data_IF_689460281499
#
_entry.id   IF_689460281499
#
_cell.length_a   1.000
_cell.length_b   1.000
_cell.length_c   1.000
_cell.angle_alpha   90.00
_cell.angle_beta   90.00
_cell.angle_gamma   90.00
#
_symmetry.space_group_name_H-M   'P 1'
#
loop_
_entity.id
_entity.type
_entity.pdbx_description
1 polymer ?
#
# COMPACT_ATOMS: atom_id res chain seq x y z
N UNK A 1 0.89 51.41 7.72
CA UNK A 1 1.25 50.33 6.46
C UNK A 1 1.70 48.73 7.15
N UNK A 2 0.83 48.48 7.58
CA UNK A 2 0.96 46.92 8.28
C UNK A 2 0.13 45.72 8.13
N UNK A 3 1.32 45.00 8.32
CA UNK A 3 0.65 43.05 8.12
C UNK A 3 1.09 42.73 6.61
N UNK A 4 2.32 42.37 6.31
CA UNK A 4 2.62 41.01 5.64
C UNK A 4 2.57 40.13 7.09
N UNK A 5 1.97 39.13 7.08
CA UNK A 5 1.52 38.45 7.91
C UNK A 5 2.12 37.50 7.81
N UNK A 6 3.02 36.76 9.07
CA UNK A 6 3.84 35.38 9.35
C UNK A 6 2.89 34.34 8.49
N UNK A 7 3.69 33.90 7.03
CA UNK A 7 3.22 32.96 6.96
C UNK A 7 3.57 31.94 7.73
N UNK A 8 3.30 31.26 9.14
CA UNK A 8 3.47 30.71 10.05
C UNK A 8 3.51 29.15 9.00
N UNK A 9 4.69 28.57 8.92
CA UNK A 9 4.45 27.12 8.52
C UNK A 9 4.00 26.57 9.41
N UNK A 10 2.50 25.99 9.95
CA UNK A 10 2.07 25.17 10.81
C UNK A 10 2.61 23.90 10.71
N UNK A 11 3.73 23.32 12.12
CA UNK A 11 4.15 22.24 12.59
C UNK A 11 3.90 21.26 11.71
N UNK A 12 4.48 20.55 10.55
CA UNK A 12 3.61 19.42 10.17
C UNK A 12 3.89 18.14 11.35
N UNK A 13 2.20 17.54 11.78
CA UNK A 13 1.70 17.57 12.84
C UNK A 13 2.24 15.98 12.10
N UNK A 14 3.06 15.18 13.13
CA UNK A 14 3.36 13.83 13.17
C UNK A 14 2.39 12.55 13.12
N UNK A 15 1.09 13.02 13.37
CA UNK A 15 -0.26 12.43 13.07
C UNK A 15 -0.32 11.45 12.13
N UNK A 16 0.68 11.19 11.24
CA UNK A 16 0.91 10.64 9.85
C UNK A 16 1.80 9.31 9.89
N UNK A 17 2.66 9.60 10.96
CA UNK A 17 3.65 8.63 11.27
C UNK A 17 3.60 7.19 12.25
N UNK A 18 2.72 8.16 13.05
CA UNK A 18 1.89 6.71 13.96
C UNK A 18 0.90 5.58 13.07
N UNK A 19 0.28 6.02 12.33
CA UNK A 19 -0.33 4.87 11.49
C UNK A 19 0.75 4.22 10.18
N UNK A 20 1.27 5.22 10.01
CA UNK A 20 2.67 4.12 8.83
C UNK A 20 3.48 3.15 9.77
N UNK A 21 3.65 3.72 10.68
CA UNK A 21 4.38 2.33 11.72
C UNK A 21 3.47 1.10 12.17
N UNK A 22 2.25 1.58 12.09
CA UNK A 22 1.26 0.29 12.49
C UNK A 22 1.33 -0.20 11.32
N UNK A 23 1.43 0.34 10.04
CA UNK A 23 1.04 -0.11 9.04
C UNK A 23 2.62 -1.37 8.79
N UNK A 24 3.48 -0.71 9.02
CA UNK A 24 4.42 -1.46 8.65
C UNK A 24 4.31 -2.97 9.55
N UNK A 25 4.32 -2.98 10.84
CA UNK A 25 4.20 -3.80 11.55
C UNK A 25 3.03 -4.95 11.39
N UNK A 26 1.97 -3.98 10.70
CA UNK A 26 1.19 -5.46 10.01
C UNK A 26 1.66 -5.77 8.98
N UNK A 27 1.70 -5.24 8.04
CA UNK A 27 2.39 -5.81 6.77
C UNK A 27 3.03 -6.99 7.01
N UNK A 28 4.43 -6.79 8.14
CA UNK A 28 5.60 -7.65 8.58
C UNK A 28 4.76 -8.81 9.01
N UNK A 29 3.82 -8.90 9.37
CA UNK A 29 2.80 -10.00 10.17
C UNK A 29 1.92 -10.56 9.59
N UNK A 30 1.53 -9.46 8.37
CA UNK A 30 0.44 -10.22 6.84
C UNK A 30 1.64 -11.44 6.35
N UNK A 31 2.79 -10.90 5.98
CA UNK A 31 3.49 -11.52 5.35
C UNK A 31 4.37 -12.77 6.19
N UNK A 32 4.19 -12.56 7.36
CA UNK A 32 4.89 -13.79 8.04
C UNK A 32 3.86 -14.85 8.10
N UNK A 33 2.74 -14.74 8.24
CA UNK A 33 1.25 -15.23 8.54
C UNK A 33 1.06 -16.07 7.33
N UNK A 34 1.08 -15.24 6.07
CA UNK A 34 0.93 -15.90 4.80
C UNK A 34 2.22 -17.02 4.21
N UNK A 35 3.26 -16.66 4.59
CA UNK A 35 4.62 -17.87 4.87
C UNK A 35 4.35 -19.05 5.26
N UNK A 36 3.75 -18.69 6.98
CA UNK A 36 3.62 -19.65 7.77
C UNK A 36 2.15 -20.43 7.68
N UNK A 37 1.35 -19.82 6.40
CA UNK A 37 0.34 -20.80 6.10
C UNK A 37 0.88 -21.88 5.15
N UNK A 38 1.60 -21.20 4.09
CA UNK A 38 1.77 -21.88 3.18
C UNK A 38 3.17 -23.55 3.43
N UNK A 39 4.10 -22.97 4.35
CA UNK A 39 4.82 -23.86 5.35
C UNK A 39 4.14 -24.97 5.92
N UNK A 40 3.04 -24.30 6.33
CA UNK A 40 1.87 -25.64 7.40
C UNK A 40 0.82 -26.08 6.11
N UNK A 41 1.13 -26.61 4.84
CA UNK A 41 1.11 -27.31 3.92
C UNK A 41 -0.20 -26.87 3.10
N UNK A 42 -0.98 -25.15 3.62
CA UNK A 42 -1.91 -24.55 2.71
C UNK A 42 -1.30 -24.93 1.22
N UNK A 43 -2.33 -24.96 0.37
CA UNK A 43 -1.64 -24.74 -1.17
C UNK A 43 -2.15 -23.22 -1.52
N UNK A 44 -1.47 -22.36 -1.92
CA UNK A 44 -1.58 -21.02 -2.48
C UNK A 44 -2.59 -20.40 -3.29
N UNK A 45 -3.80 -21.24 -3.19
CA UNK A 45 -4.88 -21.50 -3.70
C UNK A 45 -5.86 -20.65 -2.16
N UNK A 46 -5.74 -21.87 -1.68
CA UNK A 46 -6.31 -21.91 -0.47
C UNK A 46 -5.96 -20.42 0.61
N UNK A 47 -4.24 -20.17 0.86
CA UNK A 47 -4.11 -19.26 1.44
C UNK A 47 -4.77 -18.18 0.99
N UNK A 48 -4.65 -17.63 -0.87
CA UNK A 48 -5.03 -16.61 -1.16
C UNK A 48 -6.60 -16.64 -1.04
N UNK A 49 -7.44 -17.97 -0.94
CA UNK A 49 -9.02 -17.65 -0.75
C UNK A 49 -9.04 -17.08 1.02
N UNK A 50 -8.33 -17.53 1.66
CA UNK A 50 -8.34 -17.27 3.43
C UNK A 50 -7.84 -15.95 3.29
N UNK A 51 -7.45 -15.68 2.67
CA UNK A 51 -7.05 -13.86 3.14
C UNK A 51 -8.31 -13.23 2.41
N UNK A 52 -8.88 -12.81 1.67
CA UNK A 52 -9.80 -13.03 0.67
C UNK A 52 -10.88 -12.90 2.23
N UNK A 53 -11.50 -13.49 2.32
CA UNK A 53 -12.23 -14.40 3.33
C UNK A 53 -11.73 -12.99 4.39
N UNK A 54 -10.56 -12.86 5.36
CA UNK A 54 -10.71 -12.01 6.18
C UNK A 54 -11.04 -10.46 6.19
N UNK A 55 -10.12 -10.37 4.36
CA UNK A 55 -10.63 -8.75 3.92
C UNK A 55 -12.15 -8.68 4.02
N UNK A 56 -13.04 -9.83 3.41
CA UNK A 56 -14.54 -9.69 3.25
C UNK A 56 -14.69 -9.18 5.02
N UNK A 57 -14.02 -9.78 6.15
CA UNK A 57 -14.93 -9.82 7.50
C UNK A 57 -14.18 -8.51 7.81
N UNK A 58 -13.40 -7.93 7.42
CA UNK A 58 -13.37 -6.36 7.57
C UNK A 58 -13.90 -5.57 7.11
N UNK A 59 -14.37 -5.53 6.13
CA UNK A 59 -15.58 -5.01 5.51
C UNK A 59 -16.50 -4.24 6.17
N UNK A 60 -17.20 -5.19 7.12
CA UNK A 60 -18.40 -4.35 8.07
C UNK A 60 -17.88 -3.35 8.81
N UNK A 61 -16.24 -2.95 9.07
CA UNK A 61 -15.69 -2.10 9.66
C UNK A 61 -15.38 -1.07 9.13
N UNK A 62 -14.83 -1.67 8.23
CA UNK A 62 -14.09 -0.06 7.02
C UNK A 62 -15.61 0.71 6.68
N UNK A 63 -16.74 -0.07 6.47
CA UNK A 63 -18.44 0.55 6.11
C UNK A 63 -18.82 1.45 7.41
N UNK A 64 -18.51 0.97 8.99
CA UNK A 64 -19.17 2.19 9.55
C UNK A 64 -18.20 3.87 9.32
N UNK A 65 -19.06 5.03 8.98
CA UNK A 65 -18.50 6.13 9.02
C UNK A 65 -17.49 6.29 9.89
N UNK A 66 -16.32 6.82 9.23
CA UNK A 66 -15.47 6.60 10.26
C UNK A 66 -15.46 8.37 10.84
N UNK A 67 -15.18 7.97 12.56
CA UNK A 67 -15.57 9.43 13.16
C UNK A 67 -14.16 10.20 12.82
N UNK A 68 -13.81 9.97 11.93
CA UNK A 68 -12.20 10.97 11.66
C UNK A 68 -12.17 12.37 11.62
N UNK A 69 -13.86 12.89 11.64
CA UNK A 69 -14.23 14.12 11.44
C UNK A 69 -14.03 14.72 9.90
N UNK A 70 -13.67 13.76 9.25
CA UNK A 70 -13.08 14.64 7.60
C UNK A 70 -14.69 14.91 6.81
N UNK A 71 -15.04 16.17 6.78
CA UNK A 71 -15.83 16.82 6.13
C UNK A 71 -16.30 15.78 4.92
N UNK A 72 -15.76 15.06 4.10
CA UNK A 72 -15.77 14.14 3.59
C UNK A 72 -17.06 12.86 3.81
N UNK A 73 -16.67 12.24 5.41
CA UNK A 73 -17.06 11.22 5.41
C UNK A 73 -19.21 11.34 5.25
N UNK A 74 -19.54 12.44 5.48
CA UNK A 74 -21.11 12.46 5.16
C UNK A 74 -21.43 12.65 3.72
N UNK A 75 -20.90 12.71 2.67
CA UNK A 75 -21.27 12.71 1.43
C UNK A 75 -21.53 11.15 1.05
N UNK A 76 -22.75 10.84 -0.08
CA UNK A 76 -22.68 9.75 -0.06
C UNK A 76 -21.63 8.89 -1.47
N UNK A 77 -21.84 7.65 -1.82
CA UNK A 77 -20.68 7.33 -2.44
C UNK A 77 -20.80 7.49 -4.06
N UNK A 78 -22.36 7.51 -4.19
CA UNK A 78 -22.76 8.10 -5.99
C UNK A 78 -22.75 9.24 -6.04
N UNK A 79 -22.46 10.20 -4.98
CA UNK A 79 -22.51 11.91 -5.34
C UNK A 79 -20.83 12.13 -5.77
N UNK A 80 -19.38 10.93 -5.68
CA UNK A 80 -18.50 11.42 -5.89
C UNK A 80 -18.31 10.92 -7.41
N UNK A 81 -17.11 11.67 -7.75
CA UNK A 81 -17.00 11.20 -9.57
C UNK A 81 -16.49 9.93 -9.65
N UNK A 82 -17.33 9.19 -10.90
CA UNK A 82 -17.21 8.51 -11.70
C UNK A 82 -15.76 7.83 -11.55
N UNK A 83 -15.09 8.42 -12.25
CA UNK A 83 -13.45 8.52 -12.30
C UNK A 83 -12.91 7.79 -11.43
N UNK A 84 -13.25 8.95 -9.98
CA UNK A 84 -12.67 8.21 -8.65
C UNK A 84 -13.19 6.64 -8.33
N UNK A 85 -14.55 6.76 -8.22
CA UNK A 85 -14.89 5.22 -8.14
C UNK A 85 -14.37 4.07 -8.97
N UNK A 86 -14.33 4.66 -10.35
CA UNK A 86 -13.82 3.67 -11.55
C UNK A 86 -11.76 3.04 -10.86
N UNK A 87 -11.62 4.25 -10.68
CA UNK A 87 -9.70 4.15 -10.31
C UNK A 87 -9.69 3.52 -9.15
N UNK A 88 -10.77 3.36 -7.74
CA UNK A 88 -10.57 2.61 -6.54
C UNK A 88 -11.16 1.46 -7.17
N UNK A 89 -11.93 0.57 -7.91
CA UNK A 89 -12.16 -0.18 -8.14
C UNK A 89 -11.13 -0.75 -8.73
N UNK A 90 -10.66 -0.29 -9.76
CA UNK A 90 -9.90 -1.01 -10.48
C UNK A 90 -8.40 -1.28 -9.67
N UNK A 91 -8.18 -0.59 -8.87
CA UNK A 91 -6.77 -0.29 -7.83
C UNK A 91 -7.83 -1.43 -7.29
N UNK A 92 -8.49 -2.26 -6.48
CA UNK A 92 -8.81 -3.17 -6.02
C UNK A 92 -8.70 -4.65 -6.44
N UNK A 93 -9.14 -4.34 -7.85
CA UNK A 93 -8.61 -5.64 -8.89
C UNK A 93 -7.17 -5.89 -9.00
N UNK A 94 -6.40 -5.05 -9.66
CA UNK A 94 -5.15 -4.71 -9.16
C UNK A 94 -4.75 -5.30 -8.60
N UNK A 95 -5.22 -5.01 -7.09
CA UNK A 95 -4.29 -5.65 -5.69
C UNK A 95 -4.80 -7.07 -5.50
N UNK A 96 -6.11 -7.40 -5.93
CA UNK A 96 -6.11 -8.59 -6.30
C UNK A 96 -5.73 -9.57 -6.92
N UNK A 97 -5.05 -9.52 -7.76
CA UNK A 97 -4.46 -9.86 -8.93
C UNK A 97 -2.98 -9.95 -8.40
N UNK A 98 -2.60 -8.80 -8.32
CA UNK A 98 -1.13 -8.56 -7.58
C UNK A 98 -0.73 -10.03 -6.71
N UNK A 99 -2.12 -10.21 -5.63
CA UNK A 99 -1.83 -11.11 -4.39
C UNK A 99 -1.76 -12.31 -4.84
N UNK A 100 -2.64 -12.65 -6.16
CA UNK A 100 -2.36 -13.78 -6.77
C UNK A 100 -1.21 -14.21 -7.16
N UNK A 101 -0.07 -13.24 -7.96
CA UNK A 101 0.58 -13.08 -8.07
C UNK A 101 1.92 -14.05 -7.66
N UNK A 102 1.84 -12.84 -5.95
CA UNK A 102 2.57 -13.20 -4.84
C UNK A 102 2.43 -14.47 -4.16
N UNK A 103 1.39 -14.91 -4.21
CA UNK A 103 1.05 -16.25 -3.55
C UNK A 103 1.90 -17.32 -4.37
N UNK A 104 1.78 -17.46 -5.62
CA UNK A 104 1.96 -17.93 -6.53
C UNK A 104 4.12 -17.85 -6.75
N UNK A 105 4.65 -16.48 -6.70
CA UNK A 105 5.92 -16.40 -6.39
C UNK A 105 6.53 -16.93 -5.17
N UNK A 106 5.70 -17.03 -3.90
CA UNK A 106 6.26 -17.18 -2.81
C UNK A 106 5.83 -18.89 -2.56
N UNK A 107 5.29 -19.42 -3.72
CA UNK A 107 4.98 -21.20 -3.42
C UNK A 107 6.30 -21.23 -4.21
N UNK A 108 6.80 -20.97 -5.27
CA UNK A 108 7.76 -21.49 -6.10
C UNK A 108 9.49 -20.82 -6.07
N UNK A 109 9.62 -19.57 -5.09
CA UNK A 109 10.65 -18.93 -4.99
C UNK A 109 11.06 -19.20 -3.61
N UNK A 110 12.45 -18.26 -3.25
CA UNK A 110 12.63 -17.79 -2.03
C UNK A 110 11.63 -16.46 -1.97
N UNK A 111 11.29 -17.16 -0.38
CA UNK A 111 10.19 -16.36 -0.08
C UNK A 111 10.79 -14.83 0.55
N UNK A 112 11.56 -14.34 1.25
CA UNK A 112 12.64 -13.40 1.58
C UNK A 112 12.96 -12.23 0.32
N UNK A 113 13.57 -13.13 -0.07
CA UNK A 113 13.61 -12.13 -2.14
C UNK A 113 12.73 -12.02 -2.56
N UNK A 114 11.37 -12.76 -2.50
CA UNK A 114 9.49 -12.40 -3.12
C UNK A 114 9.59 -11.32 -2.50
N UNK A 115 9.39 -11.16 -0.61
CA UNK A 115 8.68 -10.09 -0.09
C UNK A 115 10.00 -8.82 -0.49
N UNK A 116 11.42 -8.66 -0.69
CA UNK A 116 11.97 -8.02 -0.65
C UNK A 116 11.17 -7.23 -2.15
N UNK A 117 11.64 -7.93 -3.30
CA UNK A 117 10.65 -7.44 -4.51
C UNK A 117 9.64 -6.54 -5.00
N UNK A 118 8.58 -7.60 -4.18
CA UNK A 118 7.44 -6.64 -4.20
C UNK A 118 7.04 -5.60 -2.97
N UNK A 119 7.62 -5.49 -1.88
CA UNK A 119 7.70 -4.13 -1.26
C UNK A 119 8.32 -3.10 -2.11
N UNK A 120 9.29 -3.89 -3.26
CA UNK A 120 10.36 -1.90 -3.86
C UNK A 120 8.99 -1.60 -4.96
N UNK A 121 7.76 -1.97 -4.68
CA UNK A 121 6.69 -0.92 -5.64
C UNK A 121 7.37 0.29 -5.80
N UNK A 122 7.22 1.31 -4.84
CA UNK A 122 6.90 2.17 -4.49
C UNK A 122 8.20 2.97 -5.64
N UNK A 123 9.05 3.07 -5.87
CA UNK A 123 9.96 2.61 -7.69
C UNK A 123 8.77 3.30 -8.58
N UNK A 124 7.81 2.06 -8.76
CA UNK A 124 7.40 1.65 -9.74
C UNK A 124 5.94 2.97 -9.80
N UNK A 125 5.57 2.63 -8.91
CA UNK A 125 4.37 3.96 -8.28
C UNK A 125 4.80 5.50 -8.71
N UNK A 126 6.10 5.94 -8.51
CA UNK A 126 6.52 7.39 -8.85
C UNK A 126 7.08 7.25 -9.78
N UNK A 127 7.44 6.05 -10.93
CA UNK A 127 7.75 6.26 -12.07
C UNK A 127 5.77 6.57 -12.99
N UNK A 128 5.20 5.67 -12.41
CA UNK A 128 3.61 5.86 -13.31
C UNK A 128 3.05 7.40 -12.75
N UNK A 129 2.83 7.98 -11.25
CA UNK A 129 2.35 9.15 -10.85
C UNK A 129 3.31 10.27 -12.15
N UNK A 130 4.55 9.88 -12.28
CA UNK A 130 5.32 10.80 -12.72
C UNK A 130 5.13 10.75 -14.30
N UNK A 131 4.30 9.70 -14.98
CA UNK A 131 4.10 10.08 -16.39
C UNK A 131 2.82 10.14 -16.52
N UNK A 132 1.55 10.03 -15.20
CA UNK A 132 -0.13 9.59 -15.56
C UNK A 132 -0.26 11.32 -14.98
N UNK A 133 0.08 11.63 -13.93
CA UNK A 133 0.10 12.67 -12.82
C UNK A 133 1.13 13.88 -13.10
N UNK A 134 1.78 13.63 -14.09
CA UNK A 134 2.91 14.86 -13.99
C UNK A 134 3.54 15.48 -13.11
N UNK A 135 3.27 14.76 -12.18
CA UNK A 135 4.65 15.37 -10.63
C UNK A 135 6.06 14.89 -11.43
N UNK A 136 6.40 16.24 -10.13
CA UNK A 136 7.89 16.89 -10.25
C UNK A 136 8.54 15.82 -9.59
N UNK A 137 9.88 15.19 -10.27
CA UNK A 137 10.41 14.04 -9.74
C UNK A 137 11.42 15.08 -9.18
N UNK A 138 11.29 14.82 -7.61
CA UNK A 138 12.54 15.32 -6.34
C UNK A 138 13.79 14.70 -6.14
N UNK A 139 14.99 14.85 -6.72
CA UNK A 139 16.32 14.18 -6.42
C UNK A 139 16.66 13.34 -5.32
N UNK A 140 16.01 13.77 -4.40
CA UNK A 140 15.84 12.78 -2.98
C UNK A 140 14.71 11.78 -2.95
N UNK A 141 13.66 11.95 -3.86
CA UNK A 141 12.58 10.56 -4.23
C UNK A 141 13.34 9.70 -4.96
N UNK A 142 13.99 10.48 -6.08
CA UNK A 142 14.81 9.33 -7.00
C UNK A 142 16.05 8.28 -6.08
N UNK A 143 16.61 9.62 -5.38
CA UNK A 143 17.98 8.49 -4.45
C UNK A 143 17.62 7.62 -3.41
N UNK A 144 15.81 7.81 -2.96
CA UNK A 144 15.15 6.78 -2.02
C UNK A 144 14.73 5.36 -2.96
N UNK A 145 14.23 5.80 -3.99
CA UNK A 145 13.72 5.02 -4.76
C UNK A 145 15.24 3.56 -4.86
N UNK A 146 16.36 4.42 -6.14
CA UNK A 146 17.84 3.74 -6.21
C UNK A 146 18.03 3.12 -4.70
N UNK A 147 18.10 3.35 -3.71
CA UNK A 147 18.50 2.64 -2.43
C UNK A 147 17.26 1.49 -2.32
N UNK A 148 16.03 1.68 -2.53
CA UNK A 148 15.28 0.88 -2.84
C UNK A 148 15.25 -0.28 -3.63
N UNK A 149 15.62 -0.57 -4.43
CA UNK A 149 15.86 -1.30 -5.88
C UNK A 149 16.65 -1.86 -5.75
N UNK A 150 18.02 -1.32 -5.06
CA UNK A 150 19.40 -1.80 -4.49
C UNK A 150 19.11 -2.93 -3.70
N UNK A 151 18.45 -2.84 -2.44
CA UNK A 151 17.87 -3.17 -1.35
C UNK A 151 17.74 -4.40 -1.81
N UNK A 152 16.39 -4.34 -2.57
CA UNK A 152 15.38 -5.25 -3.32
C UNK A 152 16.51 -6.60 -3.61
N UNK A 153 17.55 -5.71 -4.82
CA UNK A 153 18.22 -6.70 -5.54
C UNK A 153 19.23 -7.55 -4.87
N UNK A 154 19.81 -6.90 -3.82
CA UNK A 154 20.05 -7.77 -2.97
C UNK A 154 19.90 -9.28 -2.03
N UNK A 155 18.54 -8.40 -1.45
CA UNK A 155 17.67 -9.47 -0.72
C UNK A 155 17.91 -11.18 -1.77
N UNK A 156 17.37 -10.62 -3.15
CA UNK A 156 16.87 -11.75 -4.37
C UNK A 156 17.80 -11.85 -4.55
N UNK A 157 19.09 -12.05 -4.34
CA UNK A 157 20.66 -13.06 -4.59
C UNK A 157 20.89 -13.52 -3.18
N UNK A 158 20.36 -13.45 -2.33
CA UNK A 158 21.27 -13.96 -1.33
C UNK A 158 20.16 -15.57 -0.98
#
# INVERSE_FOLDING_TARGET
MALCSNMSMAPVRADWLTPSFACLILYGCWGFLGKLALVRGLSGSQEAGLEKLGFFLTLAVILKPSSSGDPSDGAGLLSRSKFAILASLLSGVTAALANMCYTRAMVHGDAGAVSAITASYPPATLLLSAVFMREKLSRRKLLGSFFTLLGAYFMARS
#
